data_IF_065117255700
#
_entry.id   IF_065117255700
#
_cell.length_a   1.000
_cell.length_b   1.000
_cell.length_c   1.000
_cell.angle_alpha   90.00
_cell.angle_beta   90.00
_cell.angle_gamma   90.00
#
_symmetry.space_group_name_H-M   'P 1'
#
loop_
_entity.id
_entity.type
_entity.pdbx_description
1 polymer ?
#
# COMPACT_ATOMS: atom_id res chain seq x y z
N UNK A 1 -0.63 1.82 -20.74
CA UNK A 1 -1.13 1.21 -19.61
C UNK A 1 -2.43 1.32 -18.89
N UNK A 2 -3.29 0.73 -18.20
CA UNK A 2 -4.31 1.22 -17.31
C UNK A 2 -3.58 0.86 -15.83
N UNK A 3 -4.00 2.02 -15.16
CA UNK A 3 -3.29 1.60 -13.14
C UNK A 3 -2.04 1.38 -13.56
N UNK A 4 -1.39 2.40 -13.98
CA UNK A 4 0.23 1.93 -14.25
C UNK A 4 0.88 2.60 -12.74
N UNK A 5 0.32 3.10 -11.72
CA UNK A 5 1.18 3.85 -10.42
C UNK A 5 0.46 2.38 -9.86
N UNK A 6 -0.70 1.64 -9.55
CA UNK A 6 -0.27 0.70 -9.13
C UNK A 6 0.25 -0.78 -9.01
N UNK A 7 0.38 -0.84 -10.86
CA UNK A 7 1.66 -1.70 -11.48
C UNK A 7 2.86 -1.23 -11.00
N UNK A 8 3.27 -0.13 -10.54
CA UNK A 8 4.52 0.35 -10.66
C UNK A 8 4.66 -0.25 -8.76
N UNK A 9 3.74 0.24 -8.00
CA UNK A 9 3.91 -0.21 -6.67
C UNK A 9 4.54 -1.89 -6.55
N UNK A 10 3.69 -2.91 -7.42
CA UNK A 10 3.50 -4.28 -7.77
C UNK A 10 4.84 -4.19 -8.28
N UNK A 11 5.71 -3.81 -9.45
CA UNK A 11 6.86 -3.95 -9.70
C UNK A 11 8.05 -3.56 -8.74
N UNK A 12 7.97 -2.68 -7.98
CA UNK A 12 9.05 -2.49 -6.64
C UNK A 12 9.18 -3.61 -5.66
N UNK A 13 8.33 -3.94 -5.35
CA UNK A 13 7.99 -5.36 -4.57
C UNK A 13 8.48 -6.81 -5.41
N UNK A 14 8.21 -6.49 -6.72
CA UNK A 14 8.47 -7.90 -7.49
C UNK A 14 10.04 -7.65 -7.61
N UNK A 15 10.50 -6.57 -8.30
CA UNK A 15 12.18 -5.67 -8.61
C UNK A 15 13.14 -6.09 -7.01
N UNK A 16 12.41 -5.76 -6.19
CA UNK A 16 13.28 -5.82 -4.96
C UNK A 16 13.30 -7.21 -4.68
N UNK A 17 12.17 -8.53 -4.41
CA UNK A 17 12.39 -9.84 -4.05
C UNK A 17 13.10 -10.49 -5.10
N UNK A 18 13.39 -10.09 -6.45
CA UNK A 18 14.12 -10.66 -7.30
C UNK A 18 15.63 -10.62 -7.62
N UNK A 19 15.65 -9.00 -6.82
CA UNK A 19 17.30 -8.86 -7.30
C UNK A 19 17.91 -8.57 -6.00
N UNK A 20 17.20 -9.20 -4.37
CA UNK A 20 17.70 -9.00 -3.11
C UNK A 20 17.99 -10.22 -2.36
N UNK A 21 19.17 -10.68 -2.14
CA UNK A 21 19.22 -11.89 -1.26
C UNK A 21 18.64 -11.75 0.05
N UNK A 22 18.71 -10.42 0.80
CA UNK A 22 18.26 -9.90 2.17
C UNK A 22 16.72 -9.59 1.53
N UNK A 23 15.52 -9.47 1.95
CA UNK A 23 14.63 -8.72 1.58
C UNK A 23 13.46 -7.80 2.68
N UNK A 24 13.40 -6.81 2.45
CA UNK A 24 12.28 -6.15 3.47
C UNK A 24 10.89 -6.47 3.54
N UNK A 25 10.93 -6.82 2.35
CA UNK A 25 9.32 -7.32 2.15
C UNK A 25 9.39 -8.27 0.86
N UNK A 26 8.42 -9.43 0.73
CA UNK A 26 8.40 -9.83 -0.30
C UNK A 26 6.71 -10.82 -0.63
N UNK A 27 6.53 -10.88 -1.37
CA UNK A 27 4.96 -11.38 -1.99
C UNK A 27 4.87 -11.75 -3.63
N UNK A 28 4.01 -12.36 -3.79
CA UNK A 28 3.44 -12.74 -5.06
C UNK A 28 3.29 -11.33 -6.12
N UNK A 29 4.32 -9.90 -6.11
CA UNK A 29 3.88 -8.90 -6.93
C UNK A 29 4.43 -9.25 -8.47
N UNK A 30 5.55 -10.18 -8.50
CA UNK A 30 6.16 -10.88 -10.00
C UNK A 30 4.82 -11.45 -10.94
N UNK A 31 4.05 -12.52 -9.80
CA UNK A 31 3.31 -13.30 -10.75
C UNK A 31 2.34 -12.35 -11.22
N UNK A 32 1.68 -11.55 -10.39
CA UNK A 32 0.60 -10.54 -10.83
C UNK A 32 1.44 -10.06 -12.11
N UNK A 33 2.37 -9.20 -12.13
CA UNK A 33 2.86 -7.97 -13.13
C UNK A 33 2.99 -9.46 -14.54
N UNK A 34 3.36 -10.72 -14.27
CA UNK A 34 3.72 -10.98 -15.61
C UNK A 34 4.64 -10.56 -16.80
N UNK A 35 4.34 -10.56 -18.18
CA UNK A 35 4.73 -9.14 -19.06
C UNK A 35 4.93 -8.31 -19.07
N UNK A 36 4.32 -6.90 -18.11
CA UNK A 36 4.33 -6.31 -17.56
C UNK A 36 5.61 -5.84 -16.66
N UNK A 37 6.39 -6.91 -15.89
CA UNK A 37 8.04 -7.03 -15.47
C UNK A 37 8.77 -5.51 -16.62
N UNK A 38 9.18 -6.75 -17.28
CA UNK A 38 10.18 -6.49 -18.49
C UNK A 38 9.39 -5.22 -18.94
N UNK A 39 8.57 -5.02 -19.43
CA UNK A 39 8.06 -3.42 -19.85
C UNK A 39 8.21 -2.44 -18.96
N UNK A 40 8.32 -2.59 -17.69
CA UNK A 40 8.31 -1.68 -16.50
C UNK A 40 9.87 -1.28 -16.50
N UNK A 41 10.56 -2.54 -16.47
CA UNK A 41 12.36 -2.26 -16.69
C UNK A 41 12.71 -1.46 -17.89
N UNK A 42 12.20 -1.70 -18.96
CA UNK A 42 12.53 -1.23 -20.01
C UNK A 42 12.23 0.40 -20.23
N UNK A 43 11.19 0.78 -19.74
CA UNK A 43 10.55 2.17 -19.16
C UNK A 43 11.65 2.99 -18.36
N UNK A 44 11.70 2.13 -17.30
CA UNK A 44 12.55 2.75 -15.65
C UNK A 44 13.91 2.69 -16.20
N UNK A 45 14.54 1.78 -17.23
CA UNK A 45 15.67 1.79 -17.75
C UNK A 45 16.07 3.22 -18.81
N UNK A 46 15.04 3.55 -19.35
CA UNK A 46 15.31 4.50 -20.85
C UNK A 46 14.84 5.71 -19.69
N UNK A 47 13.97 5.72 -18.61
CA UNK A 47 13.82 7.62 -18.20
C UNK A 47 14.54 7.48 -16.87
N UNK A 48 15.93 7.53 -16.83
CA UNK A 48 16.35 7.94 -15.87
C UNK A 48 16.99 9.25 -15.75
N UNK A 49 16.82 10.17 -16.81
CA UNK A 49 17.44 11.30 -17.01
C UNK A 49 15.91 11.76 -17.04
N UNK A 50 14.58 11.35 -16.24
CA UNK A 50 14.26 11.87 -15.87
C UNK A 50 14.11 11.93 -14.04
N UNK A 51 14.45 10.86 -13.54
CA UNK A 51 14.88 11.42 -11.89
C UNK A 51 15.81 11.82 -11.42
N UNK A 52 17.36 11.99 -12.55
CA UNK A 52 18.43 12.18 -12.18
C UNK A 52 19.15 12.92 -13.76
N UNK A 53 19.74 14.22 -13.89
CA UNK A 53 20.81 14.29 -15.11
C UNK A 53 22.24 13.47 -14.87
N UNK A 54 22.74 13.31 -13.60
CA UNK A 54 23.99 13.13 -13.27
C UNK A 54 23.87 11.72 -13.34
N UNK A 55 23.59 10.80 -14.01
CA UNK A 55 23.49 9.26 -13.85
C UNK A 55 24.80 9.01 -14.34
N UNK A 56 25.54 8.09 -13.61
CA UNK A 56 26.62 7.46 -14.44
C UNK A 56 27.20 5.98 -14.19
N UNK A 57 25.95 5.59 -13.70
CA UNK A 57 25.93 3.74 -13.36
C UNK A 57 25.78 2.91 -14.22
N UNK A 58 25.72 1.82 -14.28
CA UNK A 58 25.26 0.66 -15.10
C UNK A 58 23.92 -0.08 -15.05
N UNK A 59 23.42 0.69 -13.83
CA UNK A 59 21.98 0.01 -13.81
C UNK A 59 20.90 1.25 -13.33
N UNK A 60 20.74 1.62 -14.00
CA UNK A 60 19.69 2.86 -14.00
C UNK A 60 18.52 2.53 -13.11
N UNK A 61 18.01 1.18 -13.48
CA UNK A 61 16.68 0.18 -12.80
C UNK A 61 16.86 0.30 -11.14
N UNK A 62 18.12 -0.11 -10.91
CA UNK A 62 18.57 -0.45 -9.57
C UNK A 62 18.48 1.24 -8.90
N UNK A 63 19.18 1.72 -9.64
CA UNK A 63 19.04 3.59 -9.31
C UNK A 63 17.61 4.15 -8.46
N UNK A 64 17.00 4.31 -9.72
CA UNK A 64 15.66 4.87 -9.71
C UNK A 64 15.08 3.63 -8.55
N UNK A 65 14.54 2.18 -8.28
CA UNK A 65 13.93 1.77 -7.73
C UNK A 65 14.65 2.16 -6.15
N UNK A 66 15.58 2.14 -5.95
CA UNK A 66 16.39 1.67 -4.46
C UNK A 66 16.26 3.52 -4.27
N UNK A 67 16.78 4.17 -4.91
CA UNK A 67 16.50 5.80 -4.27
C UNK A 67 15.12 6.63 -4.68
N UNK A 68 14.54 5.61 -5.42
CA UNK A 68 12.77 6.86 -5.07
C UNK A 68 11.88 6.33 -4.95
N UNK A 69 11.65 4.74 -5.44
CA UNK A 69 9.96 4.02 -5.24
C UNK A 69 10.20 3.23 -3.88
N UNK A 70 11.66 2.33 -3.76
CA UNK A 70 11.09 1.46 -2.70
C UNK A 70 10.88 2.20 -1.14
N UNK A 71 11.69 2.84 -1.29
CA UNK A 71 11.66 3.80 0.57
C UNK A 71 10.33 3.78 0.67
N UNK A 72 9.12 4.33 -0.42
CA UNK A 72 7.85 4.33 0.52
C UNK A 72 6.94 3.24 -0.01
N UNK A 73 7.20 2.64 -0.80
CA UNK A 73 6.48 1.42 -1.21
C UNK A 73 7.16 0.13 -0.32
N UNK A 74 8.41 -0.01 -0.21
CA UNK A 74 8.54 -1.08 1.01
C UNK A 74 8.29 -0.93 2.20
N UNK A 75 8.48 0.33 2.60
CA UNK A 75 7.96 1.04 4.17
C UNK A 75 6.46 0.32 4.29
N UNK A 76 5.73 0.79 3.36
CA UNK A 76 4.36 0.65 3.49
C UNK A 76 3.48 -0.96 3.61
N UNK A 77 4.58 -1.42 2.77
CA UNK A 77 3.82 -2.52 2.65
C UNK A 77 4.57 -3.73 4.12
N UNK A 78 6.09 -3.42 4.55
CA UNK A 78 6.48 -4.30 6.06
C UNK A 78 5.99 -3.91 7.31
N UNK A 79 4.97 -2.22 7.12
CA UNK A 79 4.65 -1.65 8.30
C UNK A 79 3.01 -2.65 8.27
N UNK A 80 2.15 -2.90 6.92
CA UNK A 80 1.24 -3.28 6.89
C UNK A 80 1.25 -4.62 7.44
N UNK A 81 2.47 -5.27 6.72
CA UNK A 81 2.24 -6.93 7.12
C UNK A 81 3.21 -6.99 8.29
N UNK A 82 3.75 -6.48 9.12
CA UNK A 82 4.04 -6.54 10.60
C UNK A 82 2.65 -6.61 11.03
N UNK A 83 1.79 -5.62 11.11
CA UNK A 83 0.40 -5.25 12.09
C UNK A 83 -0.77 -6.61 11.19
N UNK A 84 -0.26 -7.01 9.82
CA UNK A 84 -1.24 -8.27 9.62
C UNK A 84 -1.13 -9.53 10.84
N UNK A 85 0.19 -9.52 10.67
CA UNK A 85 0.83 -10.41 11.57
C UNK A 85 0.51 -10.49 13.05
N UNK A 86 0.07 -8.92 13.37
CA UNK A 86 -0.37 -9.28 14.89
C UNK A 86 -1.49 -9.50 14.92
N UNK A 87 -2.54 -8.47 14.21
CA UNK A 87 -3.69 -9.11 14.19
C UNK A 87 -3.89 -10.59 13.87
N UNK A 88 -3.36 -11.27 12.96
CA UNK A 88 -3.48 -12.86 12.99
C UNK A 88 -3.20 -13.59 14.20
N UNK A 89 -2.77 -13.16 15.14
CA UNK A 89 -1.67 -13.43 16.16
C UNK A 89 -3.18 -13.23 17.65
N UNK A 90 -3.33 -12.11 17.43
CA UNK A 90 -4.74 -11.78 18.02
C UNK A 90 -6.20 -11.78 17.72
N UNK A 91 -6.11 -13.26 17.01
CA UNK A 91 -7.36 -13.72 16.52
C UNK A 91 -7.94 -12.85 15.47
N UNK A 92 -7.38 -12.29 14.14
CA UNK A 92 -8.09 -11.83 13.15
C UNK A 92 -9.16 -12.21 12.50
N UNK A 93 -10.06 -12.02 11.95
CA UNK A 93 -11.37 -13.00 11.25
C UNK A 93 -11.86 -12.55 9.88
N UNK A 94 -11.10 -10.73 9.65
CA UNK A 94 -11.77 -10.43 8.36
C UNK A 94 -10.71 -9.26 8.56
N UNK A 95 -9.86 -9.42 7.13
CA UNK A 95 -8.73 -8.49 6.42
C UNK A 95 -9.90 -8.08 5.14
N UNK A 96 -9.61 -6.56 5.44
CA UNK A 96 -10.60 -5.47 4.32
C UNK A 96 -9.14 -4.61 3.57
N UNK A 97 -9.28 -4.98 2.33
CA UNK A 97 -8.09 -4.51 1.57
C UNK A 97 -8.70 -3.07 0.76
N UNK A 98 -8.91 -2.02 1.06
CA UNK A 98 -9.59 -1.16 0.32
C UNK A 98 -8.58 -0.40 -0.69
N UNK A 99 -8.89 -0.29 -1.90
CA UNK A 99 -8.03 0.45 -3.03
C UNK A 99 -7.06 -0.17 -3.17
N UNK A 100 -7.38 -2.19 -3.29
CA UNK A 100 -6.68 -3.14 -3.37
C UNK A 100 -5.67 -2.85 -4.47
N UNK A 101 -6.04 -2.32 -5.61
CA UNK A 101 -5.43 -2.31 -6.71
C UNK A 101 -4.22 -3.70 -7.38
N UNK A 102 -3.53 -3.88 -7.30
CA UNK A 102 -2.37 -5.32 -7.49
C UNK A 102 -1.55 -5.31 -6.19
N UNK A 103 -1.81 -5.28 -4.96
CA UNK A 103 -1.68 -5.83 -3.90
C UNK A 103 -2.34 -7.09 -3.14
N UNK A 104 -0.98 -8.04 -3.34
CA UNK A 104 -1.29 -9.39 -3.38
C UNK A 104 -1.02 -9.76 -1.75
N UNK A 105 -1.54 -9.17 -0.38
CA UNK A 105 -0.62 -9.53 0.63
C UNK A 105 -1.98 -10.04 1.25
N UNK A 106 -3.49 -10.12 0.58
CA UNK A 106 -4.42 -10.99 0.83
C UNK A 106 -3.80 -12.36 0.70
N UNK A 107 -2.62 -12.89 0.18
CA UNK A 107 -1.51 -14.43 -0.02
C UNK A 107 -1.04 -14.50 1.36
N UNK A 108 -0.89 -13.79 2.40
CA UNK A 108 -0.29 -13.55 3.25
C UNK A 108 -1.00 -14.08 4.52
N UNK A 109 -2.55 -14.18 4.30
CA UNK A 109 -2.96 -14.78 5.41
C UNK A 109 -3.60 -16.12 5.23
N UNK A 110 -4.13 -17.24 5.87
CA UNK A 110 -4.37 -18.11 5.83
C UNK A 110 -5.73 -18.38 5.91
N UNK A 111 -6.82 -19.52 5.39
CA UNK A 111 -7.68 -19.72 4.62
C UNK A 111 -8.75 -19.27 5.82
N UNK A 112 -8.83 -19.54 7.69
CA UNK A 112 -9.53 -19.04 8.38
C UNK A 112 -9.75 -17.76 8.34
N UNK A 113 -8.87 -16.65 7.76
CA UNK A 113 -9.23 -14.98 7.78
C UNK A 113 -9.66 -14.88 6.50
N UNK A 114 -11.22 -14.56 6.57
CA UNK A 114 -11.60 -13.73 4.90
C UNK A 114 -11.05 -12.62 4.63
N UNK A 115 -10.76 -12.54 3.59
CA UNK A 115 -10.34 -11.34 2.90
C UNK A 115 -11.38 -10.64 1.83
N UNK A 116 -11.30 -9.45 1.82
CA UNK A 116 -12.60 -8.71 1.17
C UNK A 116 -11.42 -7.20 0.51
N UNK A 117 -10.94 -7.34 -0.61
CA UNK A 117 -10.58 -6.66 -1.43
C UNK A 117 -11.52 -5.77 -2.29
N UNK A 118 -11.63 -4.28 -2.13
CA UNK A 118 -12.72 -3.89 -2.66
C UNK A 118 -11.98 -2.45 -3.35
N UNK A 119 -12.26 -2.36 -4.77
CA UNK A 119 -11.59 -1.46 -5.60
C UNK A 119 -12.55 -1.28 -7.13
N UNK A 120 -12.57 -0.32 -7.74
CA UNK A 120 -12.73 -0.06 -9.01
C UNK A 120 -13.00 -1.46 -9.54
N UNK A 121 -14.30 -2.03 -10.50
CA UNK A 121 -14.44 -3.19 -11.09
C UNK A 121 -13.65 -3.42 -11.70
N UNK A 122 -13.37 -2.54 -13.20
CA UNK A 122 -12.11 -2.52 -14.00
C UNK A 122 -10.61 -3.45 -13.49
N UNK A 123 -10.31 -2.55 -12.23
CA UNK A 123 -8.87 -3.11 -12.05
C UNK A 123 -9.26 -4.46 -11.29
N UNK A 124 -10.61 -4.74 -10.50
CA UNK A 124 -10.61 -6.12 -10.00
C UNK A 124 -10.63 -6.87 -11.04
N UNK A 125 -11.21 -6.89 -12.18
CA UNK A 125 -11.41 -7.75 -13.44
C UNK A 125 -9.77 -8.19 -14.01
N UNK A 126 -9.28 -7.29 -14.31
CA UNK A 126 -7.72 -7.25 -14.75
C UNK A 126 -6.89 -7.96 -13.10
N UNK A 127 -7.37 -7.56 -11.81
CA UNK A 127 -6.21 -8.59 -11.13
C UNK A 127 -6.55 -10.13 -11.19
N UNK A 128 -7.86 -10.20 -11.03
CA UNK A 128 -8.41 -11.92 -11.58
C UNK A 128 -8.14 -12.13 -12.78
N UNK A 129 -8.15 -12.14 -14.26
CA UNK A 129 -7.59 -12.70 -14.64
C UNK A 129 -5.89 -12.89 -14.80
N UNK A 130 -4.99 -11.84 -13.95
CA UNK A 130 -3.84 -12.06 -14.16
C UNK A 130 -3.28 -13.24 -12.66
N UNK A 131 -4.14 -13.29 -12.07
CA UNK A 131 -4.21 -14.58 -11.00
C UNK A 131 -5.06 -15.82 -11.28
N UNK A 132 -5.90 -16.09 -12.16
CA UNK A 132 -6.43 -16.79 -12.77
C UNK A 132 -5.82 -18.18 -12.46
N UNK A 133 -4.32 -18.50 -12.34
CA UNK A 133 -4.26 -19.89 -12.51
C UNK A 133 -3.85 -19.65 -10.73
N UNK A 134 -3.81 -18.63 -10.07
CA UNK A 134 -3.87 -18.90 -8.66
C UNK A 134 -4.89 -19.46 -7.71
N UNK A 135 -5.16 -20.45 -7.31
CA UNK A 135 -6.43 -20.77 -6.60
C UNK A 135 -6.16 -20.40 -4.81
N UNK A 136 -6.81 -19.09 -4.56
CA UNK A 136 -6.87 -18.68 -3.18
C UNK A 136 -8.98 -18.44 -2.94
N UNK A 137 -9.39 -19.41 -2.37
CA UNK A 137 -10.72 -19.51 -2.31
C UNK A 137 -11.17 -18.12 -1.27
N UNK A 138 -10.93 -17.78 -0.27
CA UNK A 138 -11.11 -16.73 0.51
C UNK A 138 -10.54 -15.57 0.41
N UNK A 139 -10.71 -15.14 -0.61
CA UNK A 139 -11.13 -13.53 -1.25
C UNK A 139 -12.05 -13.32 -1.83
N UNK A 140 -12.84 -12.17 -0.86
CA UNK A 140 -14.28 -11.79 -1.81
C UNK A 140 -14.03 -10.52 -2.52
N UNK A 141 -14.40 -10.36 -4.08
CA UNK A 141 -13.98 -9.02 -4.39
C UNK A 141 -15.03 -8.20 -4.62
N UNK A 142 -15.22 -7.06 -4.55
CA UNK A 142 -16.15 -5.92 -4.36
C UNK A 142 -15.61 -4.81 -5.12
N UNK A 143 -16.66 -4.76 -6.45
CA UNK A 143 -16.00 -3.75 -7.33
C UNK A 143 -17.14 -2.68 -6.75
N UNK A 144 -16.01 -1.34 -6.36
CA UNK A 144 -17.10 -0.03 -5.65
C UNK A 144 -15.67 0.65 -5.56
N UNK A 145 -16.49 2.25 -6.34
CA UNK A 145 -15.87 3.32 -5.77
C UNK A 145 -15.61 3.60 -4.40
N UNK A 146 -14.21 4.16 -3.84
CA UNK A 146 -14.03 4.59 -2.51
C UNK A 146 -15.06 5.63 -1.74
N UNK A 147 -15.12 6.68 -2.83
CA UNK A 147 -15.64 7.65 -2.91
C UNK A 147 -17.75 7.38 -2.92
N UNK A 148 -18.17 6.75 -3.37
CA UNK A 148 -19.63 6.05 -3.28
C UNK A 148 -20.17 5.57 -2.19
N UNK A 149 -20.86 4.41 -2.32
CA UNK A 149 -21.32 3.64 -1.00
C UNK A 149 -21.14 2.47 -1.21
N UNK A 150 -19.59 2.41 -1.30
CA UNK A 150 -19.03 0.82 -1.20
C UNK A 150 -19.78 -0.09 -0.18
N UNK A 151 -20.02 0.79 0.84
CA UNK A 151 -19.92 -0.19 2.19
C UNK A 151 -21.26 -0.88 1.61
N UNK A 152 -22.24 -0.23 1.61
CA UNK A 152 -23.60 -1.29 0.93
C UNK A 152 -23.36 -2.15 0.25
N UNK A 153 -22.37 -2.36 -0.77
CA UNK A 153 -21.62 -3.88 -1.49
C UNK A 153 -20.88 -4.82 -1.04
N UNK A 154 -19.88 -4.12 -0.05
CA UNK A 154 -19.36 -4.70 0.74
C UNK A 154 -20.65 -5.35 1.79
N UNK A 155 -21.15 -4.83 2.63
CA UNK A 155 -21.99 -5.81 3.05
C UNK A 155 -23.11 -6.67 2.48
N UNK A 156 -23.45 -6.48 1.10
CA UNK A 156 -24.27 -7.74 0.43
C UNK A 156 -23.70 -8.53 0.36
N UNK A 157 -22.23 -8.75 0.90
CA UNK A 157 -21.17 -10.15 1.19
C UNK A 157 -21.72 -10.71 2.30
N UNK A 158 -20.60 -11.66 2.20
CA UNK A 158 -20.57 -12.46 3.88
C UNK A 158 -19.84 -11.67 5.21
N UNK A 159 -19.42 -10.32 4.77
CA UNK A 159 -18.56 -9.33 5.65
C UNK A 159 -19.70 -9.34 6.74
N UNK A 160 -18.81 -9.33 8.35
CA UNK A 160 -19.44 -9.74 9.64
C UNK A 160 -19.48 -8.23 10.36
N UNK A 161 -19.87 -7.31 10.77
CA UNK A 161 -19.62 -6.34 11.23
C UNK A 161 -19.15 -7.12 13.06
N UNK A 162 -19.64 -7.87 13.28
CA UNK A 162 -19.23 -8.35 14.68
C UNK A 162 -17.62 -8.87 14.66
N UNK A 163 -17.30 -8.70 13.54
CA UNK A 163 -15.97 -10.09 13.18
C UNK A 163 -14.66 -8.96 13.64
N UNK A 164 -13.67 -9.21 14.48
CA UNK A 164 -12.68 -8.86 14.54
C UNK A 164 -11.84 -8.17 13.19
N UNK A 165 -11.42 -7.19 12.61
CA UNK A 165 -11.27 -6.83 11.42
C UNK A 165 -9.95 -6.38 11.13
N UNK A 166 -9.21 -6.31 10.18
CA UNK A 166 -7.96 -5.56 9.99
C UNK A 166 -8.42 -4.92 8.56
N UNK A 167 -8.13 -3.22 8.81
CA UNK A 167 -7.90 -2.72 7.30
C UNK A 167 -7.34 -1.95 6.44
N UNK A 168 -6.44 -2.59 5.59
CA UNK A 168 -5.36 -1.72 4.82
C UNK A 168 -6.33 -0.85 3.87
N UNK A 169 -5.71 0.39 4.02
CA UNK A 169 -5.82 1.72 3.37
C UNK A 169 -4.49 2.28 2.23
N UNK A 170 -3.97 1.50 1.88
CA UNK A 170 -2.23 2.00 1.46
C UNK A 170 -2.44 2.90 -0.39
N UNK A 171 -1.45 3.58 -0.10
CA UNK A 171 -1.00 4.76 -0.88
C UNK A 171 -2.31 5.16 -1.88
N UNK A 172 -4.00 5.34 -1.17
CA UNK A 172 -4.81 6.18 -1.56
C UNK A 172 -4.99 7.71 -1.39
N UNK A 173 -4.78 8.17 0.31
CA UNK A 173 -4.61 9.24 0.65
C UNK A 173 -3.79 10.54 -0.08
N UNK A 174 -3.03 10.22 -0.93
CA UNK A 174 -2.50 11.06 -1.74
C UNK A 174 -3.44 11.91 -3.01
N UNK A 175 -4.54 10.84 -3.27
CA UNK A 175 -5.39 11.10 -4.42
C UNK A 175 -6.85 11.55 -3.86
N UNK A 176 -7.03 11.50 -2.71
CA UNK A 176 -8.15 12.24 -2.05
C UNK A 176 -8.32 13.77 -1.46
N UNK A 177 -9.30 13.98 -1.80
CA UNK A 177 -9.46 15.13 -0.44
C UNK A 177 -9.48 14.95 1.19
N UNK A 178 -8.58 15.97 1.82
CA UNK A 178 -8.98 15.34 3.06
C UNK A 178 -10.03 14.96 3.50
N UNK A 179 -10.94 16.14 3.41
CA UNK A 179 -12.36 15.19 4.15
C UNK A 179 -12.75 14.16 3.39
N UNK A 180 -13.07 13.96 2.21
CA UNK A 180 -13.13 12.35 1.49
C UNK A 180 -11.99 11.52 2.01
N UNK A 181 -11.05 11.72 2.20
CA UNK A 181 -10.44 10.73 3.41
C UNK A 181 -10.80 10.69 4.40
N UNK A 182 -10.96 11.38 4.95
CA UNK A 182 -11.42 11.43 6.51
C UNK A 182 -13.11 10.85 7.04
N UNK A 183 -13.87 11.51 6.03
CA UNK A 183 -14.86 10.51 5.86
C UNK A 183 -14.83 8.72 5.34
N UNK A 184 -14.27 8.51 4.78
CA UNK A 184 -13.59 7.05 4.40
C UNK A 184 -13.21 6.63 5.58
N UNK A 185 -12.36 6.93 6.23
CA UNK A 185 -12.09 6.69 7.86
C UNK A 185 -12.92 6.31 8.73
N UNK A 186 -13.89 7.26 8.72
CA UNK A 186 -15.20 7.26 9.47
C UNK A 186 -16.06 5.99 8.79
N UNK A 187 -16.26 6.03 7.46
CA UNK A 187 -17.26 5.08 7.41
C UNK A 187 -16.46 4.01 7.80
N UNK A 188 -15.37 3.44 7.56
CA UNK A 188 -14.54 2.32 7.92
C UNK A 188 -14.93 1.48 9.01
N UNK A 189 -14.27 2.80 10.24
CA UNK A 189 -14.26 2.72 11.64
C UNK A 189 -16.42 2.52 11.80
N UNK A 190 -17.11 2.98 11.24
CA UNK A 190 -18.80 2.33 11.60
C UNK A 190 -19.12 1.33 11.11
N UNK A 191 -18.08 0.30 10.32
CA UNK A 191 -18.87 -1.22 10.26
C UNK A 191 -17.75 -1.95 10.58
N UNK A 192 -17.11 -1.51 11.29
CA UNK A 192 -15.89 -2.91 12.41
C UNK A 192 -16.00 -2.94 13.31
N UNK A 193 -16.01 -3.72 14.41
CA UNK A 193 -16.08 -3.78 15.87
C UNK A 193 -15.34 -3.07 16.56
N UNK A 194 -15.32 -3.04 17.69
CA UNK A 194 -14.47 -2.50 18.80
C UNK A 194 -12.70 -3.23 18.60
N UNK A 195 -11.75 -2.86 19.48
CA UNK A 195 -10.66 -3.65 19.05
C UNK A 195 -10.24 -3.82 17.11
N UNK A 196 -10.78 -3.51 16.65
CA UNK A 196 -10.56 -3.52 15.22
C UNK A 196 -9.15 -2.66 14.65
N UNK A 197 -8.87 -2.98 13.36
CA UNK A 197 -7.29 -1.31 13.06
C UNK A 197 -7.60 -1.20 11.89
N UNK A 198 -6.87 0.15 11.91
CA UNK A 198 -7.26 0.96 10.44
C UNK A 198 -5.71 1.17 10.36
N UNK A 199 -5.13 0.77 9.23
CA UNK A 199 -3.94 0.67 8.81
C UNK A 199 -3.98 1.63 7.32
N UNK A 200 -3.27 3.09 7.29
CA UNK A 200 -2.88 3.98 6.13
C UNK A 200 -1.63 4.28 6.01
N UNK A 201 -0.86 5.34 4.86
CA UNK A 201 -0.10 6.19 4.82
C UNK A 201 -0.58 7.06 4.42
N UNK A 202 0.04 8.13 4.86
CA UNK A 202 -0.22 9.99 4.22
C UNK A 202 1.00 10.50 3.65
N UNK A 203 1.02 11.75 2.67
CA UNK A 203 1.83 11.90 2.37
C UNK A 203 2.10 13.47 3.64
N UNK A 204 3.24 14.02 3.92
CA UNK A 204 3.18 15.17 4.08
C UNK A 204 3.57 16.30 3.15
N UNK A 205 3.74 17.73 3.72
CA UNK A 205 4.77 18.82 2.77
C UNK A 205 5.71 18.46 2.31
N UNK A 206 6.79 17.17 2.81
CA UNK A 206 8.33 17.94 2.60
C UNK A 206 8.44 16.08 1.05
N UNK A 207 6.71 15.76 0.79
CA UNK A 207 6.84 14.54 -0.06
C UNK A 207 7.73 15.22 -1.10
N UNK A 208 7.97 14.12 -1.87
CA UNK A 208 9.46 14.17 -3.42
C UNK A 208 8.02 14.63 -4.57
N UNK A 209 8.47 15.98 -4.85
CA UNK A 209 7.62 16.04 -5.83
C UNK A 209 7.86 15.66 -7.28
N UNK A 210 9.62 15.07 -7.61
CA UNK A 210 9.81 14.16 -8.61
C UNK A 210 8.89 12.78 -8.66
N UNK A 211 8.31 12.34 -7.83
CA UNK A 211 7.49 11.27 -7.65
C UNK A 211 6.13 11.74 -8.58
N UNK A 212 5.92 12.92 -8.09
CA UNK A 212 4.39 13.19 -8.77
C UNK A 212 4.65 12.86 -9.96
N UNK A 213 5.58 13.32 -10.96
CA UNK A 213 5.99 13.11 -12.55
C UNK A 213 5.70 11.63 -12.99
N UNK A 214 5.67 10.64 -11.82
CA UNK A 214 5.04 9.01 -12.05
C UNK A 214 3.71 8.59 -12.35
N UNK A 215 2.68 9.76 -11.41
CA UNK A 215 1.08 9.80 -11.91
C UNK A 215 1.19 9.89 -13.58
N UNK A 216 1.10 8.91 -14.21
CA UNK A 216 1.17 8.72 -15.69
C UNK A 216 -0.07 9.27 -16.37
N UNK A 217 -1.16 9.34 -15.50
CA UNK A 217 -2.52 9.76 -15.55
C UNK A 217 -3.28 11.08 -15.04
N UNK A 218 -4.03 11.37 -15.49
CA UNK A 218 -4.48 12.95 -14.88
C UNK A 218 -5.33 12.99 -14.45
N UNK A 219 -5.79 11.66 -13.89
CA UNK A 219 -6.85 11.28 -12.90
C UNK A 219 -5.83 10.68 -11.69
N UNK A 220 -4.68 10.43 -11.56
CA UNK A 220 -4.09 10.49 -10.56
C UNK A 220 -3.28 11.56 -10.06
N UNK A 221 -3.45 13.24 -9.76
CA UNK A 221 -2.62 13.77 -9.38
C UNK A 221 -3.46 13.87 -7.89
N UNK A 222 -2.16 14.52 -7.60
CA UNK A 222 -2.04 14.12 -5.89
C UNK A 222 -2.62 15.40 -5.26
N UNK A 223 -3.22 15.33 -4.37
CA UNK A 223 -4.39 16.36 -4.17
C UNK A 223 -4.14 16.88 -2.31
N UNK A 224 -3.23 16.25 -1.54
CA UNK A 224 -3.43 16.01 0.02
C UNK A 224 -2.15 15.81 0.46
N UNK A 225 -1.87 16.85 1.89
CA UNK A 225 -0.87 16.74 2.35
C UNK A 225 -1.42 16.47 3.76
N UNK A 226 -1.00 15.88 4.45
CA UNK A 226 -1.17 15.87 6.14
C UNK A 226 -0.38 15.98 6.89
N UNK A 227 -0.70 16.86 7.71
CA UNK A 227 0.34 17.14 8.89
C UNK A 227 -0.10 16.68 10.61
N UNK A 228 0.64 16.66 11.07
CA UNK A 228 0.09 15.85 12.65
C UNK A 228 -1.49 16.29 12.98
N UNK A 229 -1.73 17.21 13.04
CA UNK A 229 -3.54 17.39 13.55
C UNK A 229 -4.00 17.15 12.59
N UNK A 230 -4.29 17.22 11.09
CA UNK A 230 -4.72 16.30 10.39
C UNK A 230 -5.21 14.58 10.80
N UNK A 231 -4.09 13.87 11.27
CA UNK A 231 -3.98 12.44 11.46
C UNK A 231 -4.62 12.78 12.82
N UNK A 232 -4.53 13.78 13.90
CA UNK A 232 -5.34 13.60 14.96
C UNK A 232 -7.05 13.78 14.83
N UNK A 233 -7.09 14.82 13.94
CA UNK A 233 -8.72 14.84 13.58
C UNK A 233 -9.38 13.70 13.06
N UNK A 234 -8.22 13.03 11.74
CA UNK A 234 -9.18 11.68 11.53
C UNK A 234 -9.23 10.61 12.56
N UNK A 235 -8.26 10.21 13.51
CA UNK A 235 -8.27 9.04 14.63
C UNK A 235 -10.05 10.06 15.31
N UNK A 236 -9.73 11.25 15.77
CA UNK A 236 -10.98 11.50 16.94
C UNK A 236 -12.24 11.13 15.98
N UNK A 237 -12.15 11.72 14.66
CA UNK A 237 -13.51 12.03 13.76
C UNK A 237 -13.88 10.56 13.86
N UNK A 238 -13.10 9.47 13.16
CA UNK A 238 -13.60 8.47 13.39
C UNK A 238 -13.62 7.36 14.84
N UNK A 239 -13.36 7.79 16.22
CA UNK A 239 -13.99 7.42 17.07
C UNK A 239 -12.37 6.24 17.14
N UNK A 240 -11.39 6.26 16.97
CA UNK A 240 -10.11 5.45 16.91
C UNK A 240 -9.08 6.30 17.90
N UNK A 241 -8.28 5.23 18.28
CA UNK A 241 -7.22 6.12 19.03
C UNK A 241 -5.81 5.68 17.83
N UNK A 242 -4.68 6.10 17.79
CA UNK A 242 -3.40 6.37 17.54
C UNK A 242 -2.77 5.63 18.21
N UNK A 243 -2.79 4.13 17.18
CA UNK A 243 -2.18 2.71 18.01
C UNK A 243 -0.13 3.26 17.91
N UNK A 244 0.29 3.38 16.31
CA UNK A 244 1.08 3.74 16.09
C UNK A 244 1.33 4.64 14.87
N UNK A 245 2.29 5.42 14.88
CA UNK A 245 2.14 6.75 13.73
C UNK A 245 4.23 6.48 13.40
N UNK A 246 4.26 6.37 12.73
CA UNK A 246 5.48 6.33 12.34
C UNK A 246 5.95 7.06 11.27
N UNK A 247 7.20 7.70 11.33
CA UNK A 247 7.99 8.75 9.76
C UNK A 247 9.32 7.75 9.60
N UNK A 248 10.40 8.62 8.77
CA UNK A 248 11.28 7.75 7.86
C UNK A 248 12.43 7.64 8.94
N UNK A 249 12.51 8.27 9.99
CA UNK A 249 13.46 7.52 11.02
C UNK A 249 12.96 6.31 11.94
N UNK A 250 11.79 6.57 11.89
CA UNK A 250 11.22 5.09 12.19
C UNK A 250 11.86 3.92 11.28
N UNK A 251 11.23 4.31 9.89
CA UNK A 251 10.73 3.22 9.09
C UNK A 251 12.35 2.39 8.81
N UNK A 252 13.51 3.56 9.01
CA UNK A 252 15.05 3.38 8.44
C UNK A 252 15.47 2.51 9.69
N UNK A 253 15.00 2.80 11.57
CA UNK A 253 15.75 2.04 12.02
C UNK A 253 14.92 0.70 12.74
N UNK A 254 13.75 0.49 12.14
CA UNK A 254 13.03 -0.59 12.58
C UNK A 254 12.75 -1.66 11.41
N UNK A 255 12.62 -0.84 9.72
CA UNK A 255 12.89 -1.72 8.82
C UNK A 255 13.45 -1.94 7.79
N UNK A 256 14.27 -0.79 7.83
CA UNK A 256 15.54 -0.68 7.02
C UNK A 256 16.85 -1.34 7.56
N UNK A 257 17.06 -1.01 8.30
CA UNK A 257 18.16 -1.17 9.10
C UNK A 257 19.25 -2.64 8.75
N UNK A 258 18.48 -3.83 9.19
CA UNK A 258 18.86 -4.89 8.99
C UNK A 258 19.42 -5.21 7.12
N UNK A 259 18.81 -4.80 6.47
CA UNK A 259 18.62 -4.63 4.67
C UNK A 259 19.82 -3.72 4.45
N UNK A 260 20.04 -2.52 5.05
CA UNK A 260 21.21 -1.35 4.88
C UNK A 260 22.30 -2.16 5.57
N UNK A 261 22.95 -2.80 6.65
CA UNK A 261 23.35 -2.71 7.33
C UNK A 261 24.06 -4.42 6.33
N UNK A 262 23.45 -5.12 6.01
CA UNK A 262 23.94 -6.08 5.16
C UNK A 262 23.98 -5.91 3.62
N UNK A 263 23.64 -4.33 2.84
CA UNK A 263 23.95 -4.77 1.58
C UNK A 263 24.54 -2.94 1.62
N UNK A 264 25.54 -2.43 2.08
CA UNK A 264 25.94 -1.03 2.44
C UNK A 264 26.15 -0.02 0.93
N UNK A 265 26.32 -0.86 -0.47
CA UNK A 265 26.56 -0.64 -1.19
C UNK A 265 25.35 -0.56 -2.09
N UNK A 266 24.11 -0.58 -1.47
CA UNK A 266 22.47 -0.75 -2.37
C UNK A 266 21.65 -0.48 -1.31
N UNK A 267 21.81 0.53 -0.96
CA UNK A 267 20.99 0.90 0.81
C UNK A 267 19.47 1.51 0.05
N UNK A 268 18.86 0.89 0.78
CA UNK A 268 17.57 1.58 0.45
C UNK A 268 16.60 2.54 1.70
N UNK A 269 16.76 4.09 1.41
CA UNK A 269 17.02 5.25 2.76
C UNK A 269 15.29 5.65 2.97
N UNK A 270 14.46 5.64 3.85
CA UNK A 270 13.23 6.17 3.62
C UNK A 270 13.65 7.69 3.90
N UNK A 271 12.41 8.54 3.38
CA UNK A 271 13.12 10.29 2.70
C UNK A 271 12.26 11.02 3.49
N UNK A 272 11.92 11.97 4.46
CA UNK A 272 11.08 12.33 4.54
C UNK A 272 9.91 12.94 3.80
N UNK A 273 8.81 12.81 3.98
CA UNK A 273 7.67 13.12 3.14
C UNK A 273 6.61 12.24 3.41
N UNK A 274 6.54 11.10 4.10
CA UNK A 274 5.60 10.03 4.31
C UNK A 274 5.34 9.56 5.70
N UNK A 275 3.90 9.49 6.18
CA UNK A 275 3.85 8.88 7.23
C UNK A 275 3.27 7.36 7.36
N UNK A 276 3.23 6.79 8.28
CA UNK A 276 2.40 5.36 8.75
C UNK A 276 2.01 5.41 9.38
N UNK A 277 0.85 4.94 9.45
CA UNK A 277 -0.17 5.70 10.40
C UNK A 277 -0.87 3.98 11.04
N UNK A 278 -0.92 3.32 12.16
CA UNK A 278 -2.12 2.46 12.54
C UNK A 278 -2.75 2.86 13.67
N UNK A 279 -4.49 2.91 13.38
CA UNK A 279 -5.44 2.89 14.23
C UNK A 279 -6.17 2.17 14.59
N UNK A 280 -6.75 1.95 15.79
CA UNK A 280 -7.68 1.18 16.64
C UNK A 280 -9.14 1.78 17.19
N UNK A 281 -10.43 1.35 17.06
CA UNK A 281 -11.18 1.18 17.31
C UNK A 281 -11.35 1.08 18.51
N UNK A 282 -11.91 2.09 19.31
CA UNK A 282 -12.17 1.95 21.05
C UNK A 282 -13.93 2.16 21.15
#
# INVERSE_FOLDING_TARGET
MKNLTALMSSYVRAYHSANSNIRIYSDMSKEILGKDYDKITGYLSAGISYFTSDYKGLDPVNWIVNNVLAPSVLARSSFNFKHLQNEIKLGLKQYLILASGYDTSAFKVNNLVKVYEVDKEDVLNDKKERLKNIDKTNINYVGADLTSNWTLKLLETDFDKNKKTFVSLLGISYYLDKTVFKELVKKISDIIPYGSGILFDTPDEYFDNKIKGLAFSSDEEMKSFYNDKDIDDIAAYSNTLIYEKLDYIDINNFYFYNYNTLNPNNQIIAKKGVKYIYLVKF
#
